data_IF_491582390227
#
_entry.id   IF_491582390227
#
_cell.length_a   1.000
_cell.length_b   1.000
_cell.length_c   1.000
_cell.angle_alpha   90.00
_cell.angle_beta   90.00
_cell.angle_gamma   90.00
#
_symmetry.space_group_name_H-M   'P 1'
#
loop_
_entity.id
_entity.type
_entity.pdbx_description
1 polymer ?
#
# COMPACT_ATOMS: atom_id res chain seq x y z
N UNK A 1 0.46 8.66 12.98
CA UNK A 1 -0.75 8.19 13.32
C UNK A 1 -2.11 8.28 12.22
N UNK A 2 -2.51 7.99 11.51
CA UNK A 2 -3.25 8.00 10.59
C UNK A 2 -4.10 9.27 10.33
N UNK A 3 -4.60 10.14 9.04
CA UNK A 3 -5.01 10.95 9.00
C UNK A 3 -6.21 10.80 9.27
N UNK A 4 -6.94 12.29 9.94
CA UNK A 4 -8.06 12.16 10.06
C UNK A 4 -9.08 12.19 8.47
N UNK A 5 -8.48 12.65 7.58
CA UNK A 5 -9.49 13.23 6.63
C UNK A 5 -9.44 11.13 5.91
N UNK A 6 -8.10 10.66 5.88
CA UNK A 6 -8.47 9.31 5.44
C UNK A 6 -9.53 9.02 6.08
N UNK A 7 -9.63 8.92 7.72
CA UNK A 7 -10.53 8.06 8.76
C UNK A 7 -11.82 8.64 8.20
N UNK A 8 -11.69 10.14 7.95
CA UNK A 8 -13.20 11.16 7.37
C UNK A 8 -13.82 10.20 6.27
N UNK A 9 -12.85 10.30 5.39
CA UNK A 9 -13.23 9.43 3.76
C UNK A 9 -13.77 7.98 3.93
N UNK A 10 -12.96 7.39 4.61
CA UNK A 10 -13.54 6.14 5.03
C UNK A 10 -14.85 5.90 5.92
N UNK A 11 -15.02 6.63 6.65
CA UNK A 11 -16.33 6.43 7.34
C UNK A 11 -17.61 7.33 6.42
N UNK A 12 -17.31 8.19 5.88
CA UNK A 12 -18.61 8.52 4.39
C UNK A 12 -18.54 7.52 3.46
N UNK A 13 -17.44 6.81 3.59
CA UNK A 13 -18.33 5.58 2.05
C UNK A 13 -18.61 4.36 3.20
N UNK A 14 -18.74 4.19 4.33
CA UNK A 14 -19.20 3.35 5.30
C UNK A 14 -17.96 1.94 5.34
N UNK A 15 -16.41 2.77 4.99
CA UNK A 15 -15.70 1.67 5.16
C UNK A 15 -14.48 1.42 6.58
N UNK A 16 -14.94 2.27 7.12
CA UNK A 16 -14.51 2.66 8.81
C UNK A 16 -14.97 1.42 9.60
N UNK A 17 -14.35 0.71 10.35
CA UNK A 17 -14.87 -0.02 11.32
C UNK A 17 -14.29 -0.40 12.39
N UNK A 18 -14.67 -0.04 13.72
CA UNK A 18 -14.42 0.14 14.66
C UNK A 18 -13.54 -1.15 15.73
N UNK A 19 -14.49 -1.99 15.37
CA UNK A 19 -14.36 -3.63 15.57
C UNK A 19 -12.78 -4.15 14.58
N UNK A 20 -11.83 -4.82 15.27
CA UNK A 20 -10.37 -4.92 14.90
C UNK A 20 -10.84 -6.67 14.41
N UNK A 21 -10.64 -7.26 13.72
CA UNK A 21 -10.21 -8.80 13.64
C UNK A 21 -8.79 -9.33 13.93
N UNK A 22 -9.00 -10.59 14.74
CA UNK A 22 -7.57 -10.89 15.20
C UNK A 22 -6.88 -11.28 13.65
N UNK A 23 -7.30 -11.99 13.86
CA UNK A 23 -6.57 -12.26 11.88
C UNK A 23 -5.81 -11.24 11.15
N UNK A 24 -6.84 -10.29 11.41
CA UNK A 24 -5.89 -9.31 10.12
C UNK A 24 -4.41 -8.47 11.32
N UNK A 25 -4.41 -8.45 12.75
CA UNK A 25 -3.30 -8.52 13.54
C UNK A 25 -2.39 -9.30 13.02
N UNK A 26 -2.69 -10.71 13.17
CA UNK A 26 -2.03 -11.49 12.38
C UNK A 26 -1.08 -11.85 11.62
N UNK A 27 -1.92 -11.44 10.39
CA UNK A 27 -1.48 -11.21 9.01
C UNK A 27 -0.53 -9.68 9.10
N UNK A 28 -0.64 -8.61 9.75
CA UNK A 28 0.35 -7.57 9.64
C UNK A 28 1.99 -8.20 10.59
N UNK A 29 1.34 -9.09 11.11
CA UNK A 29 2.82 -9.29 12.04
C UNK A 29 3.32 -9.96 11.32
N UNK A 30 2.78 -11.16 10.39
CA UNK A 30 3.59 -11.72 9.72
C UNK A 30 4.35 -11.10 8.89
N UNK A 31 3.92 -9.99 8.03
CA UNK A 31 4.33 -8.92 7.20
C UNK A 31 5.56 -8.16 7.92
N UNK A 32 5.52 -8.43 9.19
CA UNK A 32 6.66 -7.78 9.40
C UNK A 32 6.73 -6.20 9.91
N UNK A 33 4.96 -5.77 10.17
CA UNK A 33 4.23 -4.40 10.28
C UNK A 33 3.99 -3.98 11.68
N UNK A 34 4.66 -2.94 12.35
CA UNK A 34 4.23 -2.42 13.08
C UNK A 34 2.68 -2.01 13.42
N UNK A 35 1.99 -2.70 14.57
CA UNK A 35 0.81 -2.46 14.61
C UNK A 35 0.32 -1.00 15.32
N UNK A 36 1.36 -0.60 15.47
CA UNK A 36 1.18 1.20 16.13
C UNK A 36 1.11 1.90 14.75
N UNK A 37 1.56 1.48 13.60
CA UNK A 37 1.54 2.15 12.47
C UNK A 37 0.53 2.89 11.74
N UNK A 38 0.59 3.85 10.95
CA UNK A 38 -0.30 4.56 9.79
C UNK A 38 -1.01 3.22 8.91
N UNK A 39 0.24 2.54 8.62
CA UNK A 39 0.15 1.18 7.28
C UNK A 39 -0.85 0.61 8.46
N UNK A 40 -0.91 -0.07 9.40
CA UNK A 40 -1.46 -0.59 10.46
C UNK A 40 -2.88 -0.43 10.76
N UNK A 41 -2.71 0.79 10.80
CA UNK A 41 -4.05 1.46 11.56
C UNK A 41 -4.94 1.66 10.42
N UNK A 42 -4.83 1.41 9.16
CA UNK A 42 -5.39 1.84 7.93
C UNK A 42 -6.27 0.34 7.44
N UNK A 43 -5.27 -0.44 7.34
CA UNK A 43 -5.80 -1.98 7.21
C UNK A 43 -6.69 -2.67 7.92
N UNK A 44 -6.44 -2.10 9.48
CA UNK A 44 -7.19 -3.10 10.33
C UNK A 44 -8.55 -2.35 10.73
N UNK A 45 -8.57 -1.37 10.10
CA UNK A 45 -9.91 -0.46 10.54
C UNK A 45 -10.75 -0.38 8.83
N UNK A 46 -10.10 -0.23 7.70
CA UNK A 46 -10.93 0.17 6.38
C UNK A 46 -10.92 -1.26 5.44
N UNK A 47 -12.41 -1.08 5.04
CA UNK A 47 -12.67 -2.48 4.00
C UNK A 47 -13.75 -1.89 2.82
N UNK A 48 -13.17 -1.89 1.93
CA UNK A 48 -14.22 -2.09 0.98
C UNK A 48 -14.49 -3.37 -0.13
N UNK A 49 -13.80 -4.21 0.77
CA UNK A 49 -13.89 -5.46 0.10
C UNK A 49 -12.50 -5.99 -0.11
N UNK A 50 -12.06 -6.80 -0.90
CA UNK A 50 -10.57 -7.31 -1.26
C UNK A 50 -9.78 -6.58 -2.05
N UNK A 51 -10.33 -5.24 -2.35
CA UNK A 51 -9.42 -3.66 -3.03
C UNK A 51 -10.57 -2.51 -2.55
N UNK A 52 -9.25 -1.46 -2.31
CA UNK A 52 -9.52 -0.05 -2.84
C UNK A 52 -9.78 -0.08 -4.15
N UNK A 53 -10.61 1.03 -4.93
CA UNK A 53 -10.73 1.47 -6.26
C UNK A 53 -10.81 2.86 -6.07
N UNK A 54 -9.57 3.77 -6.63
CA UNK A 54 -9.35 5.27 -6.92
C UNK A 54 -8.62 5.46 -7.95
N UNK A 55 -8.09 6.65 -8.69
CA UNK A 55 -7.41 7.11 -9.90
C UNK A 55 -7.56 6.20 -10.76
N UNK A 56 -8.39 5.09 -11.46
CA UNK A 56 -8.65 3.92 -12.15
C UNK A 56 -7.34 3.34 -11.50
N UNK A 57 -6.89 2.74 -10.43
CA UNK A 57 -5.99 1.48 -10.28
C UNK A 57 -6.78 1.02 -9.03
N UNK A 58 -6.38 -0.94 -8.46
CA UNK A 58 -6.56 -0.78 -7.06
C UNK A 58 -5.42 -0.87 -6.37
N UNK A 59 -5.76 -0.64 -5.13
CA UNK A 59 -4.81 -1.12 -4.10
C UNK A 59 -5.37 -2.48 -3.64
N UNK A 60 -4.80 -3.07 -2.81
CA UNK A 60 -5.23 -4.53 -1.83
C UNK A 60 -5.60 -3.81 -0.89
N UNK A 61 -6.56 -4.47 -0.16
CA UNK A 61 -6.69 -4.58 1.59
C UNK A 61 -6.02 -5.78 1.76
N UNK A 62 -4.72 -5.30 2.67
CA UNK A 62 -3.22 -6.57 2.40
C UNK A 62 -3.84 -7.72 3.64
N UNK A 63 -4.44 -7.51 4.31
CA UNK A 63 -4.67 -8.83 5.64
C UNK A 63 -6.09 -9.48 4.27
N UNK A 64 -6.61 -9.15 3.65
CA UNK A 64 -7.87 -9.86 3.00
C UNK A 64 -7.19 -11.08 2.32
N UNK A 65 -6.18 -10.17 1.57
CA UNK A 65 -5.55 -10.98 0.75
C UNK A 65 -4.20 -11.99 1.64
N UNK A 66 -3.83 -11.99 2.28
CA UNK A 66 -3.27 -12.23 3.68
C UNK A 66 -3.76 -13.83 4.33
N UNK A 67 -5.14 -13.36 3.77
CA UNK A 67 -5.64 -15.06 5.04
C UNK A 67 -6.42 -15.48 3.71
N UNK A 68 -7.47 -14.79 2.70
CA UNK A 68 -7.88 -15.37 1.75
C UNK A 68 -7.10 -15.99 0.30
N UNK A 69 -6.17 -15.74 0.36
CA UNK A 69 -5.15 -16.04 -0.97
C UNK A 69 -3.99 -16.83 -0.31
N UNK A 70 -3.32 -18.10 -0.93
CA UNK A 70 -2.45 -18.73 -0.61
C UNK A 70 -1.12 -18.07 -1.49
N UNK A 71 -1.56 -17.17 -2.20
CA UNK A 71 -0.71 -17.07 -3.22
C UNK A 71 0.26 -15.41 -3.13
N UNK A 72 -0.53 -14.55 -2.12
CA UNK A 72 0.40 -13.01 -1.50
C UNK A 72 1.42 -13.28 -1.75
N UNK A 73 1.85 -13.48 -0.20
CA UNK A 73 3.20 -14.15 -0.53
C UNK A 73 4.33 -14.69 -1.18
N UNK A 74 4.23 -15.79 -2.00
CA UNK A 74 4.29 -16.08 -3.18
C UNK A 74 4.32 -14.90 -4.48
N UNK A 75 3.68 -14.42 -4.24
CA UNK A 75 3.47 -13.22 -5.65
C UNK A 75 4.32 -11.78 -5.03
N UNK A 76 4.28 -11.60 -4.06
CA UNK A 76 5.34 -10.73 -2.95
C UNK A 76 6.82 -10.85 -3.60
N UNK A 77 7.45 -12.24 -3.05
CA UNK A 77 8.52 -12.88 -3.14
C UNK A 77 8.73 -12.63 -4.74
N UNK A 78 8.05 -13.57 -5.75
CA UNK A 78 8.03 -13.16 -7.20
C UNK A 78 8.60 -11.39 -7.47
N UNK A 79 7.82 -10.97 -7.06
CA UNK A 79 7.96 -9.44 -7.22
C UNK A 79 9.34 -8.83 -7.18
N UNK A 80 9.50 -9.28 -5.71
CA UNK A 80 10.71 -8.68 -5.20
C UNK A 80 12.18 -9.52 -6.12
N UNK A 81 12.09 -10.23 -6.60
CA UNK A 81 12.77 -11.17 -7.62
C UNK A 81 13.12 -10.35 -8.74
N UNK A 82 11.79 -10.63 -9.25
CA UNK A 82 11.52 -10.20 -10.84
C UNK A 82 12.24 -8.66 -10.85
N UNK A 83 11.43 -7.90 -10.02
CA UNK A 83 12.12 -6.06 -10.27
C UNK A 83 13.71 -5.63 -9.35
N UNK A 84 13.58 -7.13 -8.95
CA UNK A 84 14.90 -6.62 -8.33
C UNK A 84 15.04 -6.03 -7.05
N UNK A 85 13.87 -5.50 -6.45
CA UNK A 85 12.89 -4.67 -5.55
C UNK A 85 13.83 -5.53 -4.11
N UNK A 86 14.42 -4.51 -2.53
CA UNK A 86 14.59 -4.74 -1.27
C UNK A 86 13.25 -5.29 -1.19
N UNK A 87 13.31 -6.66 0.01
CA UNK A 87 11.85 -6.89 0.71
C UNK A 87 11.25 -6.14 1.45
N UNK A 88 12.05 -4.84 1.63
CA UNK A 88 10.89 -3.88 2.72
C UNK A 88 9.97 -3.09 1.76
N UNK A 89 9.95 -3.41 0.57
CA UNK A 89 8.96 -3.10 -0.25
C UNK A 89 7.53 -4.04 -0.41
N UNK A 90 6.24 -4.02 0.21
CA UNK A 90 5.28 -4.15 -0.09
C UNK A 90 4.42 -4.09 -1.07
N UNK A 91 4.24 -4.93 -1.87
CA UNK A 91 3.01 -4.62 -3.30
C UNK A 91 1.76 -4.15 -2.33
N UNK A 92 1.41 -3.37 -2.63
CA UNK A 92 0.40 -2.49 -2.59
C UNK A 92 -0.87 -3.21 -3.84
N UNK A 93 -0.47 -3.54 -4.85
CA UNK A 93 -1.33 -3.87 -6.17
C UNK A 93 -0.68 -5.06 -6.68
N UNK A 94 -1.29 -5.67 -7.68
CA UNK A 94 -1.00 -6.74 -8.66
C UNK A 94 0.53 -6.19 -9.84
N UNK A 95 0.70 -4.89 -9.77
CA UNK A 95 1.79 -4.50 -10.65
C UNK A 95 1.16 -4.16 -12.36
N UNK A 96 -0.20 -4.36 -12.09
CA UNK A 96 -0.66 -4.65 -14.02
C UNK A 96 -0.39 -3.25 -14.70
N UNK A 97 -0.01 -4.04 -15.88
CA UNK A 97 0.00 -2.68 -16.52
C UNK A 97 1.14 -2.00 -17.00
N UNK A 98 2.56 -2.79 -16.14
CA UNK A 98 3.65 -2.61 -15.71
C UNK A 98 4.13 -1.45 -15.19
N UNK A 99 3.39 -1.09 -13.93
CA UNK A 99 3.28 0.04 -13.13
C UNK A 99 2.82 -0.69 -11.58
N UNK A 100 3.02 0.01 -10.68
CA UNK A 100 2.50 -0.60 -9.69
C UNK A 100 3.28 0.22 -7.88
N UNK A 101 2.24 0.05 -7.37
CA UNK A 101 2.95 1.04 -5.77
C UNK A 101 3.52 -0.05 -4.88
N UNK A 102 4.42 0.07 -4.30
CA UNK A 102 5.10 -0.36 -3.21
C UNK A 102 5.57 0.61 -1.76
N UNK A 103 4.71 -0.47 -0.96
CA UNK A 103 5.03 0.75 0.68
C UNK A 103 5.86 -0.06 1.38
N UNK A 104 7.27 0.90 1.78
CA UNK A 104 8.35 0.24 2.47
C UNK A 104 8.32 0.28 3.84
N UNK A 105 8.21 -1.13 4.50
CA UNK A 105 7.73 -1.07 5.66
C UNK A 105 8.51 -0.07 7.30
N UNK A 106 9.85 -0.03 6.37
CA UNK A 106 11.00 0.79 7.41
C UNK A 106 10.86 2.03 7.42
N UNK A 107 10.50 2.70 6.24
CA UNK A 107 10.30 4.01 6.02
C UNK A 107 9.54 4.72 5.92
N UNK A 108 8.04 3.83 5.81
CA UNK A 108 6.49 4.45 5.51
C UNK A 108 6.25 5.30 4.55
N UNK A 109 7.56 5.39 3.81
CA UNK A 109 7.42 5.70 2.25
C UNK A 109 6.25 4.66 1.45
N UNK A 110 6.10 5.60 0.32
CA UNK A 110 5.16 4.84 -0.66
C UNK A 110 6.30 5.00 -2.17
N UNK A 111 6.16 3.94 -2.82
CA UNK A 111 6.94 3.87 -4.58
C UNK A 111 6.28 3.55 -5.49
N UNK A 112 5.57 4.63 -6.03
CA UNK A 112 5.19 4.36 -7.67
C UNK A 112 6.13 3.71 -8.59
N UNK A 113 6.51 2.91 -9.42
CA UNK A 113 7.74 2.35 -10.27
C UNK A 113 6.77 1.64 -11.28
N UNK A 114 7.75 2.21 -12.52
CA UNK A 114 7.05 1.31 -13.74
C UNK A 114 8.40 0.86 -14.32
N UNK A 115 8.14 -0.14 -15.38
CA UNK A 115 9.27 -0.78 -16.02
C UNK A 115 9.77 0.39 -16.61
N UNK A 116 11.25 0.09 -17.51
CA UNK A 116 11.69 0.83 -18.51
C UNK A 116 12.18 2.06 -17.05
N UNK A 117 12.40 2.84 -17.87
CA UNK A 117 13.18 4.04 -17.16
C UNK A 117 13.07 4.41 -15.83
N UNK A 118 11.95 4.16 -15.31
CA UNK A 118 12.04 4.73 -13.86
C UNK A 118 12.10 3.62 -13.03
N UNK A 119 12.59 2.00 -13.56
CA UNK A 119 13.46 1.24 -12.62
C UNK A 119 14.74 1.24 -12.66
N UNK A 120 15.25 2.28 -13.95
CA UNK A 120 16.71 2.20 -13.65
C UNK A 120 17.09 3.47 -13.30
N UNK A 121 16.16 4.77 -12.81
CA UNK A 121 16.62 6.18 -12.31
C UNK A 121 15.92 5.23 -10.65
N UNK A 122 15.57 4.67 -10.42
CA UNK A 122 15.30 3.55 -9.28
C UNK A 122 16.43 3.41 -8.89
N UNK A 123 17.15 2.36 -9.22
CA UNK A 123 18.11 1.46 -8.96
C UNK A 123 19.37 2.64 -9.19
N UNK A 124 19.45 3.73 -9.81
CA UNK A 124 20.58 4.55 -9.96
C UNK A 124 20.58 6.02 -8.82
N UNK A 125 19.58 5.65 -7.78
CA UNK A 125 19.20 6.44 -7.24
C UNK A 125 18.54 8.04 -7.61
N UNK A 126 18.61 8.12 -8.76
CA UNK A 126 17.69 9.50 -9.12
C UNK A 126 16.48 9.38 -8.97
N UNK A 127 15.53 7.91 -9.13
CA UNK A 127 13.78 7.75 -8.67
C UNK A 127 13.37 7.82 -7.47
N UNK A 128 13.54 8.31 -6.09
CA UNK A 128 12.98 8.66 -4.64
C UNK A 128 11.38 8.19 -4.44
N UNK A 129 11.38 8.17 -3.42
CA UNK A 129 9.26 7.46 -3.63
C UNK A 129 8.94 9.54 -3.41
N UNK A 130 7.74 9.00 -4.06
CA UNK A 130 6.93 10.09 -4.70
C UNK A 130 5.71 10.34 -2.71
N UNK A 131 5.79 9.23 -2.33
CA UNK A 131 5.06 9.75 -1.00
C UNK A 131 6.32 9.22 0.30
N UNK A 132 6.02 10.65 1.36
CA UNK A 132 7.25 10.61 2.29
C UNK A 132 6.46 9.91 3.38
N UNK A 133 4.96 9.60 3.45
CA UNK A 133 4.40 8.70 4.32
C UNK A 133 3.48 7.73 3.76
N UNK A 134 2.66 7.02 4.15
CA UNK A 134 1.84 5.98 3.57
C UNK A 134 0.47 6.83 3.89
N UNK A 135 0.48 7.92 4.51
CA UNK A 135 -0.75 8.97 4.75
C UNK A 135 -0.70 9.94 3.53
N UNK A 136 0.49 10.31 3.13
CA UNK A 136 0.64 11.13 1.94
C UNK A 136 0.09 10.39 0.61
N UNK A 137 0.40 8.97 0.60
CA UNK A 137 -0.06 8.31 -0.66
C UNK A 137 -1.52 7.86 -0.01
N UNK A 138 -2.66 7.90 0.31
CA UNK A 138 -3.53 7.43 0.64
C UNK A 138 -4.42 8.98 0.46
N UNK A 139 -3.91 9.92 0.86
CA UNK A 139 -4.41 11.06 0.66
C UNK A 139 -4.57 11.66 -0.65
N UNK A 140 -3.58 11.75 -1.52
CA UNK A 140 -3.18 11.71 -2.67
C UNK A 140 -3.96 10.48 -3.64
N UNK A 141 -4.19 9.50 -3.37
CA UNK A 141 -4.59 7.93 -3.86
C UNK A 141 -6.06 8.32 -3.75
N UNK A 142 -6.62 8.83 -2.41
CA UNK A 142 -8.28 8.77 -2.70
C UNK A 142 -8.98 10.52 -2.87
N UNK A 143 -7.66 10.88 -3.53
CA UNK A 143 -8.23 12.36 -4.26
C UNK A 143 -8.61 13.38 -2.91
N UNK A 144 -8.06 13.57 -1.57
CA UNK A 144 -8.02 14.27 -0.87
C UNK A 144 -7.31 15.25 -0.30
N UNK A 145 -6.51 15.61 -1.56
CA UNK A 145 -5.58 16.81 -1.57
C UNK A 145 -5.38 17.44 -3.40
N UNK A 146 -5.58 18.85 -3.34
CA UNK A 146 -5.56 20.10 -4.24
C UNK A 146 -4.20 18.98 -4.88
N UNK A 147 -3.12 18.80 -4.70
CA UNK A 147 -1.56 18.23 -4.93
C UNK A 147 -1.60 16.77 -5.89
N UNK A 148 -1.31 17.37 -7.30
CA UNK A 148 -1.16 16.89 -8.43
C UNK A 148 0.24 15.82 -8.46
N UNK A 149 0.38 14.69 -7.82
CA UNK A 149 1.41 13.97 -8.21
C UNK A 149 1.55 13.29 -9.58
N UNK A 150 2.42 13.53 -10.48
CA UNK A 150 2.44 12.60 -11.68
C UNK A 150 3.12 11.87 -12.00
N UNK A 151 2.62 10.52 -12.42
CA UNK A 151 3.41 9.42 -12.02
C UNK A 151 3.71 9.09 -13.93
#
# INVERSE_FOLDING_TARGET
MLSEKVINYCKSKNWWFEDIEEEYKEALVKLDIDLGSDFATFYLHAEDGPTFFSRRREIYQICWFMINTSDYLLGMKRTHVVLNLPEDYIPLDNFDGEFGFFYNKNTDEVLGLGLGQQMEDFFAGNLTSQWKSFNSFLEWYFELTDLSVTL
#
